data_IF_889186195159
#
_entry.id   IF_889186195159
#
_cell.length_a   1.000
_cell.length_b   1.000
_cell.length_c   1.000
_cell.angle_alpha   90.00
_cell.angle_beta   90.00
_cell.angle_gamma   90.00
#
_symmetry.space_group_name_H-M   'P 1'
#
loop_
_entity.id
_entity.type
_entity.pdbx_description
1 polymer ?
#
# COMPACT_ATOMS: atom_id res chain seq x y z
N UNK A 1 -12.34 -35.98 42.47
CA UNK A 1 -11.22 -35.34 43.35
C UNK A 1 -11.05 -34.58 42.76
N UNK A 2 -11.22 -33.43 43.48
CA UNK A 2 -10.97 -31.70 42.50
C UNK A 2 -9.29 -31.61 43.62
N UNK A 3 -8.79 -31.12 42.51
CA UNK A 3 -7.35 -30.61 42.85
C UNK A 3 -6.93 -29.45 42.45
N UNK A 4 -7.20 -28.17 43.64
CA UNK A 4 -6.89 -27.15 44.20
C UNK A 4 -5.92 -26.62 43.45
N UNK A 5 -5.85 -26.15 42.35
CA UNK A 5 -3.92 -25.47 42.47
C UNK A 5 -4.09 -24.09 42.88
N UNK A 6 -3.26 -23.45 43.63
CA UNK A 6 -3.06 -22.09 44.12
C UNK A 6 -2.07 -21.70 43.36
N UNK A 7 -2.76 -20.65 42.57
CA UNK A 7 -1.36 -19.38 41.85
C UNK A 7 -1.10 -18.73 42.81
N UNK A 8 0.32 -18.97 42.78
CA UNK A 8 1.15 -17.14 43.87
C UNK A 8 0.93 -16.28 43.13
N UNK A 9 0.47 -15.20 43.96
CA UNK A 9 0.88 -14.07 44.25
C UNK A 9 2.03 -13.01 43.66
N UNK A 10 2.20 -13.18 42.34
CA UNK A 10 3.55 -12.40 42.11
C UNK A 10 3.54 -10.69 42.27
N UNK A 11 4.18 -10.33 43.38
CA UNK A 11 4.79 -9.10 43.46
C UNK A 11 4.60 -7.76 42.41
N UNK A 12 4.01 -6.81 42.52
CA UNK A 12 4.02 -5.59 41.83
C UNK A 12 5.09 -5.09 42.15
N UNK A 13 6.42 -5.18 41.56
CA UNK A 13 7.25 -4.00 41.57
C UNK A 13 7.14 -2.97 40.57
N UNK A 14 6.58 -1.58 41.82
CA UNK A 14 6.30 -0.05 41.00
C UNK A 14 8.15 0.35 41.18
N UNK A 15 7.97 0.81 39.42
CA UNK A 15 9.39 1.68 39.38
C UNK A 15 9.31 2.81 39.56
N UNK A 16 9.84 3.84 40.03
CA UNK A 16 9.57 5.10 40.22
C UNK A 16 9.87 6.20 39.55
N UNK A 17 8.91 7.05 39.53
CA UNK A 17 8.68 8.48 38.34
C UNK A 17 10.04 9.27 38.78
N UNK A 18 11.41 9.76 38.36
CA UNK A 18 11.77 10.27 38.43
C UNK A 18 11.60 11.35 37.43
N UNK A 19 11.65 12.32 37.49
CA UNK A 19 11.09 13.68 36.31
C UNK A 19 12.43 14.41 36.18
N UNK A 20 12.48 14.91 35.09
CA UNK A 20 13.03 16.18 34.89
C UNK A 20 12.35 17.51 34.21
N UNK A 21 11.59 17.79 34.47
CA UNK A 21 10.64 18.90 33.63
C UNK A 21 11.69 20.42 33.57
N UNK A 22 12.03 19.99 31.72
CA UNK A 22 12.80 21.15 31.59
C UNK A 22 11.80 22.40 30.60
N UNK A 23 11.54 23.24 31.30
CA UNK A 23 11.18 23.93 30.52
C UNK A 23 11.57 24.99 29.75
N UNK A 24 12.49 24.59 27.96
CA UNK A 24 12.12 25.28 27.91
C UNK A 24 11.67 26.16 26.46
N UNK A 25 10.78 27.08 27.17
CA UNK A 25 10.64 28.36 25.62
C UNK A 25 11.45 28.63 24.67
N UNK A 26 11.86 28.39 23.80
CA UNK A 26 13.08 28.78 22.75
C UNK A 26 11.80 28.37 21.69
N UNK A 27 11.47 29.02 21.29
CA UNK A 27 10.78 28.89 19.76
C UNK A 27 11.84 29.78 18.99
N UNK A 28 12.74 28.79 18.68
CA UNK A 28 13.94 29.25 17.51
C UNK A 28 13.41 28.36 15.95
N UNK A 29 12.30 29.37 15.84
CA UNK A 29 12.28 29.03 14.02
C UNK A 29 13.28 29.30 13.60
N UNK A 30 14.39 28.34 13.68
CA UNK A 30 15.64 28.28 12.50
C UNK A 30 14.72 26.95 11.55
N UNK A 31 14.46 27.72 10.14
CA UNK A 31 14.27 26.85 9.28
C UNK A 31 15.22 25.63 9.03
N UNK A 32 14.79 24.19 10.11
CA UNK A 32 15.43 23.61 9.61
C UNK A 32 14.60 23.61 7.28
N UNK A 33 15.62 24.10 6.99
CA UNK A 33 15.78 23.47 5.52
C UNK A 33 15.73 22.12 5.66
N UNK A 34 14.88 21.81 5.27
CA UNK A 34 14.31 20.10 5.28
C UNK A 34 15.30 19.77 4.32
N UNK A 35 16.24 19.03 4.45
CA UNK A 35 16.97 18.15 3.56
C UNK A 35 16.04 17.38 2.98
N UNK A 36 15.49 17.99 1.82
CA UNK A 36 14.33 17.28 1.02
C UNK A 36 15.02 16.58 0.47
N UNK A 37 15.37 15.33 1.01
CA UNK A 37 15.92 13.90 0.51
C UNK A 37 14.62 13.56 -0.68
N UNK A 38 15.01 14.69 -1.74
CA UNK A 38 14.87 14.31 -2.68
C UNK A 38 14.08 12.98 -2.64
N UNK A 39 13.00 12.49 -2.72
CA UNK A 39 12.47 11.07 -2.69
C UNK A 39 11.95 11.16 -3.82
N UNK A 40 12.78 10.31 -4.80
CA UNK A 40 12.94 10.35 -6.72
C UNK A 40 12.20 9.61 -6.79
N UNK A 41 11.10 8.69 -6.21
CA UNK A 41 9.97 8.13 -6.54
C UNK A 41 8.75 7.97 -6.41
N UNK A 42 7.61 7.38 -6.48
CA UNK A 42 7.01 7.45 -5.49
C UNK A 42 6.64 5.70 -5.26
N UNK A 43 7.53 5.04 -5.49
CA UNK A 43 7.81 3.79 -4.64
C UNK A 43 8.44 3.59 -3.46
N UNK A 44 9.43 4.94 -3.69
CA UNK A 44 10.58 5.31 -2.12
C UNK A 44 9.93 5.69 -1.18
N UNK A 45 9.27 6.98 -1.87
CA UNK A 45 8.24 7.61 -0.40
C UNK A 45 6.87 6.32 0.19
N UNK A 46 6.34 5.27 -0.26
CA UNK A 46 5.17 4.55 -0.33
C UNK A 46 6.32 3.52 -0.02
N UNK A 47 7.45 3.11 -0.01
CA UNK A 47 8.19 2.41 0.58
C UNK A 47 8.82 2.60 1.78
N UNK A 48 8.95 3.61 2.26
CA UNK A 48 9.02 4.34 3.58
C UNK A 48 8.06 4.44 4.50
N UNK A 49 6.97 4.93 3.87
CA UNK A 49 6.13 4.77 4.68
C UNK A 49 5.65 3.84 5.90
N UNK A 50 4.48 4.40 7.00
CA UNK A 50 4.01 3.17 7.59
C UNK A 50 2.87 2.57 7.08
N UNK A 51 2.45 1.68 7.76
CA UNK A 51 0.87 1.19 7.72
C UNK A 51 -0.12 1.79 7.82
N UNK A 52 -1.54 2.32 7.13
CA UNK A 52 -2.25 2.63 7.55
C UNK A 52 -1.76 4.31 7.34
N UNK A 53 -0.72 4.63 6.57
CA UNK A 53 -0.40 5.89 6.23
C UNK A 53 -0.46 6.58 5.04
N UNK A 54 -1.45 7.61 4.86
CA UNK A 54 -1.56 8.05 3.06
C UNK A 54 -0.85 9.02 2.86
N UNK A 55 0.21 9.26 1.63
CA UNK A 55 0.75 9.73 1.08
C UNK A 55 0.43 10.61 -0.38
N UNK A 56 0.73 12.14 -0.14
CA UNK A 56 0.74 12.60 -1.24
C UNK A 56 1.69 12.80 -2.09
N UNK A 57 1.61 12.46 -3.36
CA UNK A 57 2.44 12.16 -4.51
C UNK A 57 2.93 12.83 -5.43
N UNK A 58 3.60 13.42 -5.80
CA UNK A 58 4.01 14.44 -6.87
C UNK A 58 3.18 13.92 -8.51
N UNK A 59 2.37 14.64 -8.92
CA UNK A 59 1.73 14.72 -10.15
C UNK A 59 2.17 14.29 -11.09
N UNK A 60 3.49 14.26 -11.63
CA UNK A 60 4.44 13.15 -12.44
C UNK A 60 4.96 12.06 -12.11
N UNK A 61 3.81 10.58 -11.57
CA UNK A 61 4.65 9.89 -10.64
C UNK A 61 3.79 8.43 -12.06
N UNK A 62 5.08 7.86 -11.98
CA UNK A 62 4.47 6.06 -12.32
C UNK A 62 3.25 5.59 -12.07
N UNK A 63 2.87 5.89 -11.08
CA UNK A 63 1.36 5.43 -10.50
C UNK A 63 -0.08 5.87 -11.11
N UNK A 64 0.13 7.50 -11.96
CA UNK A 64 -0.95 8.16 -12.39
C UNK A 64 -1.61 8.76 -11.01
N UNK A 65 -1.41 8.96 -10.07
CA UNK A 65 -2.32 9.16 -8.36
C UNK A 65 -1.51 9.86 -8.22
N UNK A 66 -2.20 11.22 -7.51
CA UNK A 66 -1.74 11.75 -6.15
C UNK A 66 -1.77 11.54 -5.03
N UNK A 67 -2.86 10.51 -5.09
CA UNK A 67 -2.95 10.09 -3.47
C UNK A 67 -2.57 8.54 -3.76
N UNK A 68 -2.02 8.09 -2.76
CA UNK A 68 -2.05 6.53 -2.14
C UNK A 68 -1.73 6.43 -0.79
N UNK A 69 -2.57 5.30 -0.11
CA UNK A 69 -1.83 4.68 1.05
C UNK A 69 -1.50 3.50 1.11
N UNK A 70 -0.57 3.51 2.18
CA UNK A 70 -0.53 1.99 2.30
C UNK A 70 -1.06 0.98 3.56
N UNK A 71 -1.41 0.19 2.95
CA UNK A 71 -2.74 -0.70 3.41
C UNK A 71 -2.09 -1.59 4.76
N UNK A 72 -0.79 -2.80 4.20
CA UNK A 72 -0.29 -3.35 5.25
C UNK A 72 1.47 -3.73 4.66
N UNK A 73 1.77 -4.45 5.14
CA UNK A 73 2.87 -4.74 5.03
C UNK A 73 3.28 -6.17 5.62
N UNK A 74 3.68 -6.88 4.63
CA UNK A 74 3.97 -8.70 4.90
C UNK A 74 4.98 -9.25 3.97
N UNK A 75 5.81 -10.03 4.40
CA UNK A 75 6.34 -10.78 4.39
C UNK A 75 6.25 -11.93 3.19
N UNK A 76 6.03 -11.93 1.75
CA UNK A 76 5.78 -12.91 0.58
C UNK A 76 6.49 -14.23 0.53
N UNK A 77 5.97 -15.62 0.22
CA UNK A 77 6.85 -16.85 0.08
C UNK A 77 8.21 -16.49 -0.53
N UNK A 78 8.65 -15.23 -1.00
CA UNK A 78 10.13 -16.08 -1.53
C UNK A 78 10.92 -14.80 -0.51
N UNK A 79 10.10 -14.42 0.43
CA UNK A 79 10.94 -13.80 2.19
C UNK A 79 10.76 -12.41 1.99
N UNK A 80 10.96 -11.61 0.57
CA UNK A 80 10.97 -10.57 0.38
C UNK A 80 9.74 -9.53 1.32
N UNK A 81 10.51 -8.65 1.43
CA UNK A 81 9.56 -7.46 2.12
C UNK A 81 8.20 -6.84 1.11
N UNK A 82 7.19 -6.97 1.33
CA UNK A 82 6.17 -6.55 0.03
C UNK A 82 4.91 -5.97 1.41
N UNK A 83 4.58 -5.27 0.27
CA UNK A 83 3.44 -3.79 0.77
C UNK A 83 2.51 -3.75 0.18
N UNK A 84 1.25 -3.80 0.39
CA UNK A 84 -0.62 -3.09 -0.41
C UNK A 84 -0.65 -2.23 -0.35
N UNK A 85 -0.74 -1.52 -0.81
CA UNK A 85 -1.29 0.02 -1.51
C UNK A 85 -2.61 0.33 -2.18
N UNK A 86 -3.08 1.14 -1.57
CA UNK A 86 -4.66 1.60 -2.46
C UNK A 86 -4.31 2.93 -2.76
N UNK A 87 -4.76 2.79 -4.00
CA UNK A 87 -4.98 4.09 -5.10
C UNK A 87 -5.78 4.89 -4.54
N UNK A 88 -6.20 6.49 -4.54
CA UNK A 88 -6.72 6.96 -4.47
C UNK A 88 -7.57 7.41 -5.76
N UNK A 89 -8.18 6.68 -6.72
CA UNK A 89 -8.91 7.16 -7.87
C UNK A 89 -10.20 7.22 -7.97
N UNK A 90 -11.06 7.74 -8.60
CA UNK A 90 -11.98 7.08 -9.05
C UNK A 90 -12.36 5.82 -8.31
N UNK A 91 -12.27 4.60 -8.46
CA UNK A 91 -12.56 3.25 -8.73
C UNK A 91 -10.98 2.82 -7.81
N UNK A 92 -10.82 2.90 -6.68
CA UNK A 92 -9.94 2.15 -5.92
C UNK A 92 -9.15 1.13 -6.18
N UNK A 93 -7.57 1.62 -6.69
CA UNK A 93 -6.80 0.05 -7.52
C UNK A 93 -6.11 0.09 -6.41
N UNK A 94 -5.91 -1.39 -6.02
CA UNK A 94 -4.93 -2.05 -5.15
C UNK A 94 -4.04 -2.31 -5.76
N UNK A 95 -2.77 -2.10 -5.13
CA UNK A 95 -1.30 -2.82 -6.08
C UNK A 95 -0.12 -3.27 -4.85
N UNK A 96 0.51 -4.21 -5.07
CA UNK A 96 1.58 -4.11 -4.44
C UNK A 96 2.71 -4.51 -5.13
N UNK A 97 3.91 -3.67 -3.50
CA UNK A 97 5.25 -3.63 -3.86
C UNK A 97 6.36 -4.29 -3.32
N UNK A 98 7.21 -4.94 -3.61
CA UNK A 98 8.27 -5.71 -2.70
C UNK A 98 8.95 -5.15 -2.86
N UNK A 99 9.91 -5.01 -2.06
CA UNK A 99 11.42 -4.50 -1.59
C UNK A 99 12.39 -5.47 -2.37
N UNK A 100 13.43 -5.41 -3.30
CA UNK A 100 14.49 -6.12 -4.33
C UNK A 100 15.48 -6.48 -2.53
N UNK A 101 16.55 -7.42 -2.99
CA UNK A 101 17.62 -7.83 -2.49
C UNK A 101 18.46 -6.23 -2.36
N UNK A 102 18.60 -5.74 -3.63
CA UNK A 102 19.29 -4.63 -3.37
C UNK A 102 18.71 -3.36 -2.80
N UNK A 103 17.01 -3.32 -1.78
CA UNK A 103 16.57 -2.11 -0.77
C UNK A 103 15.99 -1.39 -1.56
N UNK A 104 15.43 -1.72 -2.84
CA UNK A 104 14.42 -0.67 -3.72
C UNK A 104 13.38 -1.13 -3.69
N UNK A 105 12.88 -0.10 -3.56
CA UNK A 105 11.17 -0.47 -3.99
C UNK A 105 10.37 -1.27 -5.34
N UNK A 106 9.80 -1.96 -5.52
CA UNK A 106 9.79 -2.45 -7.05
C UNK A 106 8.02 -2.64 -7.28
N UNK A 107 7.17 -1.89 -8.06
CA UNK A 107 5.53 -2.45 -7.84
C UNK A 107 5.30 -3.62 -8.55
N UNK A 108 4.48 -4.01 -8.68
CA UNK A 108 4.47 -5.41 -9.26
C UNK A 108 2.83 -5.18 -10.11
N UNK A 109 3.11 -6.13 -11.13
CA UNK A 109 1.58 -5.68 -11.76
C UNK A 109 0.57 -5.56 -10.80
N UNK A 110 -0.24 -4.82 -11.63
CA UNK A 110 -2.32 -4.45 -11.21
C UNK A 110 -2.59 -5.94 -10.88
N UNK A 111 -2.63 -5.77 -9.85
CA UNK A 111 -3.89 -7.45 -9.50
C UNK A 111 -5.35 -7.12 -9.83
N UNK A 112 -5.71 -6.17 -10.42
CA UNK A 112 -7.41 -5.79 -10.46
C UNK A 112 -7.37 -6.03 -11.73
N UNK A 113 -6.68 -5.95 -12.56
CA UNK A 113 -6.55 -6.38 -14.20
C UNK A 113 -6.58 -7.91 -14.21
N UNK A 114 -8.11 -7.82 -14.26
CA UNK A 114 -8.33 -9.37 -15.42
C UNK A 114 -7.90 -8.15 -16.43
N UNK A 115 -7.28 -9.29 -17.40
CA UNK A 115 -6.76 -9.25 -18.68
C UNK A 115 -7.71 -8.61 -19.89
N UNK A 116 -7.84 -7.25 -19.86
CA UNK A 116 -8.70 -6.96 -20.80
C UNK A 116 -7.93 -7.45 -21.75
N UNK A 117 -8.24 -8.73 -22.81
CA UNK A 117 -8.19 -9.76 -23.85
C UNK A 117 -7.30 -8.43 -24.54
N UNK A 118 -5.95 -8.35 -24.66
CA UNK A 118 -4.89 -7.52 -25.69
C UNK A 118 -5.69 -8.26 -27.28
N UNK A 119 -6.33 -7.71 -28.17
CA UNK A 119 -6.60 -8.28 -29.07
C UNK A 119 -5.37 -8.88 -29.71
N UNK A 120 -5.41 -9.74 -29.79
CA UNK A 120 -4.39 -11.10 -30.64
C UNK A 120 -4.53 -10.24 -31.66
N UNK A 121 -4.06 -9.45 -32.09
CA UNK A 121 -3.71 -8.76 -33.59
C UNK A 121 -2.40 -10.63 -34.17
N UNK A 122 -3.26 -11.42 -34.46
CA UNK A 122 -2.94 -12.53 -35.09
C UNK A 122 -2.13 -12.04 -36.59
N UNK A 123 -0.94 -12.10 -35.87
CA UNK A 123 -0.10 -11.92 -37.42
C UNK A 123 -0.60 -13.53 -38.23
N UNK A 124 -1.16 -13.04 -39.58
CA UNK A 124 -1.65 -13.84 -40.34
C UNK A 124 0.05 -14.66 -40.32
N UNK A 125 -0.08 -15.56 -39.97
CA UNK A 125 0.63 -16.78 -40.66
C UNK A 125 1.30 -17.14 -42.05
N UNK A 126 2.42 -15.89 -42.77
CA UNK A 126 2.40 -16.24 -43.41
C UNK A 126 3.28 -17.51 -43.84
N UNK A 127 2.31 -18.30 -44.70
CA UNK A 127 3.34 -19.50 -45.43
C UNK A 127 4.47 -19.71 -45.79
N UNK A 128 5.44 -20.52 -44.80
CA UNK A 128 6.53 -21.01 -45.19
C UNK A 128 6.55 -21.79 -46.33
N UNK A 129 6.84 -20.87 -47.01
CA UNK A 129 7.63 -21.47 -48.73
C UNK A 129 9.09 -21.80 -48.62
N UNK A 130 9.17 -23.04 -48.45
CA UNK A 130 10.79 -23.48 -48.71
C UNK A 130 11.12 -23.45 -49.97
N UNK A 131 12.28 -22.78 -49.62
CA UNK A 131 13.05 -21.99 -51.15
C UNK A 131 14.71 -21.82 -50.73
N UNK A 132 15.40 -22.84 -51.16
CA UNK A 132 17.08 -22.92 -51.23
C UNK A 132 17.30 -22.01 -52.00
N UNK A 133 18.74 -21.07 -51.77
CA UNK A 133 19.67 -21.06 -52.85
C UNK A 133 20.32 -19.32 -52.04
N UNK A 134 21.25 -19.11 -51.20
CA UNK A 134 22.78 -18.90 -51.65
C UNK A 134 22.74 -17.78 -51.84
N UNK A 135 24.06 -17.49 -51.78
CA UNK A 135 24.92 -15.96 -52.10
C UNK A 135 24.14 -14.93 -51.47
N UNK A 136 25.00 -13.84 -51.12
CA UNK A 136 26.62 -13.62 -51.14
C UNK A 136 26.41 -12.04 -50.58
N UNK A 137 27.33 -11.75 -49.16
CA UNK A 137 28.28 -10.57 -49.68
C UNK A 137 27.71 -9.06 -49.00
N UNK A 138 27.88 -7.67 -48.40
CA UNK A 138 28.77 -6.71 -48.37
C UNK A 138 28.09 -5.78 -47.50
N UNK A 139 28.21 -5.48 -46.46
CA UNK A 139 29.00 -4.38 -45.67
C UNK A 139 28.47 -3.13 -45.80
N UNK A 140 28.03 -2.45 -45.36
CA UNK A 140 27.68 -0.83 -45.00
C UNK A 140 27.81 -0.25 -43.92
N UNK A 141 28.73 0.21 -43.15
CA UNK A 141 28.72 0.97 -42.42
C UNK A 141 28.25 2.34 -42.51
N UNK A 142 26.88 3.00 -41.69
CA UNK A 142 27.50 4.75 -41.48
C UNK A 142 27.01 5.46 -40.24
N UNK A 143 27.94 6.05 -40.09
CA UNK A 143 28.17 7.19 -38.77
C UNK A 143 27.26 8.33 -39.02
N UNK A 144 27.03 8.73 -37.76
CA UNK A 144 26.16 10.19 -37.91
C UNK A 144 26.29 10.84 -36.14
N UNK A 145 27.03 11.44 -35.29
CA UNK A 145 27.59 12.09 -35.38
C UNK A 145 26.73 13.76 -35.52
N UNK A 146 26.13 13.64 -34.19
CA UNK A 146 26.02 15.11 -33.83
C UNK A 146 25.42 15.25 -32.62
N UNK A 147 25.64 16.37 -30.91
CA UNK A 147 26.26 17.53 -31.23
C UNK A 147 25.40 18.77 -30.75
N UNK A 148 25.46 19.38 -29.82
CA UNK A 148 24.67 21.04 -29.45
C UNK A 148 23.95 20.73 -28.73
N UNK A 149 23.67 21.17 -27.23
CA UNK A 149 24.00 22.75 -27.09
C UNK A 149 23.83 22.79 -25.86
N UNK A 150 25.04 23.59 -25.04
CA UNK A 150 24.85 24.02 -23.69
C UNK A 150 24.15 25.16 -23.90
N UNK A 151 23.23 25.30 -22.50
CA UNK A 151 22.47 26.82 -22.10
C UNK A 151 23.03 26.80 -20.75
N UNK A 152 23.94 28.28 -21.08
CA UNK A 152 24.13 29.05 -19.13
C UNK A 152 23.32 30.12 -19.70
N UNK A 153 22.39 30.43 -18.97
CA UNK A 153 21.74 31.56 -18.06
C UNK A 153 20.65 31.08 -17.30
N UNK A 154 21.37 31.93 -15.80
CA UNK A 154 21.91 33.64 -15.39
C UNK A 154 20.28 34.18 -15.23
N UNK A 155 19.68 34.67 -14.34
CA UNK A 155 19.09 35.67 -13.37
C UNK A 155 17.63 36.28 -13.82
N UNK A 156 16.66 35.99 -12.67
CA UNK A 156 15.48 36.96 -12.43
C UNK A 156 14.80 36.17 -11.49
N UNK A 157 15.50 36.79 -10.03
CA UNK A 157 14.48 37.52 -9.34
C UNK A 157 13.43 38.08 -10.21
N UNK A 158 12.71 37.73 -8.66
CA UNK A 158 11.16 37.74 -8.90
C UNK A 158 10.73 38.16 -7.67
N UNK A 159 10.57 39.13 -6.56
CA UNK A 159 10.03 39.48 -5.48
C UNK A 159 8.50 39.35 -5.51
N UNK A 160 7.59 38.21 -4.70
CA UNK A 160 6.23 37.98 -4.72
C UNK A 160 6.46 37.66 -3.05
N UNK A 161 6.18 38.80 -2.51
CA UNK A 161 5.79 38.85 -0.89
C UNK A 161 4.33 39.09 -1.14
N UNK A 162 3.65 37.87 -1.05
CA UNK A 162 2.21 38.17 -0.37
C UNK A 162 2.15 37.40 0.93
N UNK A 163 2.00 37.75 1.42
CA UNK A 163 1.61 37.44 3.22
C UNK A 163 0.32 37.52 2.63
N UNK A 164 -0.35 35.98 2.39
CA UNK A 164 -1.78 35.43 2.49
C UNK A 164 -1.99 34.97 3.69
N UNK A 165 -2.11 35.52 4.91
CA UNK A 165 -3.05 34.81 6.56
C UNK A 165 -3.98 33.67 5.85
N UNK A 166 -3.99 32.29 5.34
CA UNK A 166 -5.02 31.82 5.41
C UNK A 166 -4.92 30.47 6.62
N UNK A 167 -5.33 31.15 7.38
CA UNK A 167 -5.73 29.97 8.86
C UNK A 167 -6.52 29.50 8.08
N UNK A 168 -6.50 28.15 7.86
CA UNK A 168 -6.98 26.99 8.05
C UNK A 168 -6.66 25.56 7.66
N UNK A 169 -6.65 24.88 8.65
CA UNK A 169 -5.82 23.92 9.07
C UNK A 169 -7.15 22.79 9.27
N UNK A 170 -7.79 22.57 7.82
CA UNK A 170 -8.80 21.85 7.40
C UNK A 170 -7.47 20.89 7.69
N UNK A 171 -8.03 20.01 9.43
CA UNK A 171 -8.00 18.49 9.08
C UNK A 171 -8.67 17.54 8.46
N UNK A 172 -8.24 17.32 7.33
CA UNK A 172 -9.37 16.12 6.31
C UNK A 172 -9.33 15.04 7.30
N UNK A 173 -9.85 14.78 8.32
CA UNK A 173 -9.97 13.76 8.88
C UNK A 173 -10.58 12.51 7.81
N UNK A 174 -9.65 11.85 7.12
CA UNK A 174 -9.81 11.03 6.09
C UNK A 174 -10.84 10.16 6.88
N UNK A 175 -12.16 10.30 5.97
CA UNK A 175 -13.13 9.86 6.07
C UNK A 175 -13.29 8.24 6.07
N UNK A 176 -13.15 7.87 7.35
CA UNK A 176 -13.73 6.50 7.95
C UNK A 176 -14.94 6.43 7.08
N UNK A 177 -14.59 5.40 5.90
CA UNK A 177 -15.56 4.57 5.52
C UNK A 177 -16.81 4.36 6.48
N UNK A 178 -17.69 5.37 6.98
CA UNK A 178 -18.90 4.76 7.86
C UNK A 178 -19.58 3.46 7.83
N UNK A 179 -18.62 2.56 8.67
CA UNK A 179 -18.79 1.08 8.45
C UNK A 179 -19.60 0.68 9.31
N UNK A 180 -20.75 0.86 9.22
CA UNK A 180 -22.10 0.39 9.80
C UNK A 180 -21.65 -1.32 10.17
N UNK A 181 -21.52 -1.64 11.35
CA UNK A 181 -20.94 -2.68 11.66
C UNK A 181 -22.31 -4.15 11.95
N UNK A 182 -22.21 -5.11 11.68
CA UNK A 182 -23.09 -6.11 12.89
C UNK A 182 -21.91 -7.41 13.10
N UNK A 183 -22.84 -7.74 13.76
CA UNK A 183 -22.90 -8.86 14.57
C UNK A 183 -23.09 -9.89 14.23
N UNK A 184 -22.44 -11.41 14.18
CA UNK A 184 -22.96 -12.14 13.61
C UNK A 184 -21.93 -13.66 14.57
N UNK A 185 -22.72 -14.57 14.97
CA UNK A 185 -22.13 -15.69 15.57
C UNK A 185 -21.69 -16.55 14.49
N UNK A 186 -20.50 -17.23 15.27
CA UNK A 186 -19.91 -18.92 14.59
C UNK A 186 -20.58 -19.82 14.59
N UNK A 187 -20.89 -20.89 13.78
CA UNK A 187 -21.76 -22.18 13.74
C UNK A 187 -20.38 -23.24 14.47
N UNK A 188 -21.39 -24.25 14.69
CA UNK A 188 -20.77 -25.50 15.43
C UNK A 188 -19.60 -25.86 14.28
N UNK A 189 -18.70 -26.18 14.36
CA UNK A 189 -17.90 -26.25 13.09
C UNK A 189 -17.24 -26.03 12.20
N UNK A 190 -17.85 -24.65 12.06
CA UNK A 190 -17.38 -22.95 11.14
C UNK A 190 -16.09 -22.98 11.29
N UNK A 191 -15.28 -23.02 10.54
CA UNK A 191 -13.84 -21.64 10.31
C UNK A 191 -14.25 -20.30 9.58
N UNK A 192 -13.28 -19.31 10.11
CA UNK A 192 -13.55 -18.30 9.66
C UNK A 192 -13.51 -18.24 8.24
N UNK A 193 -13.26 -18.58 7.34
CA UNK A 193 -13.30 -18.58 5.66
C UNK A 193 -14.75 -19.15 5.57
N UNK A 194 -15.68 -20.43 6.08
CA UNK A 194 -16.61 -20.97 5.93
C UNK A 194 -17.34 -19.86 6.57
N UNK A 195 -17.43 -19.33 7.52
CA UNK A 195 -17.78 -17.95 8.14
C UNK A 195 -18.03 -16.72 7.23
N UNK A 196 -17.10 -16.62 6.60
CA UNK A 196 -17.57 -15.54 5.88
C UNK A 196 -17.58 -15.95 4.53
N UNK A 197 -17.60 -17.42 3.84
CA UNK A 197 -18.19 -17.17 2.70
C UNK A 197 -19.84 -17.43 2.88
N UNK A 198 -20.33 -17.82 4.10
CA UNK A 198 -21.60 -17.68 4.51
C UNK A 198 -22.38 -16.53 4.45
N UNK A 199 -21.67 -15.35 5.28
CA UNK A 199 -22.21 -14.09 5.74
C UNK A 199 -22.12 -12.77 4.97
N UNK A 200 -21.01 -13.19 3.76
CA UNK A 200 -20.14 -12.04 2.74
C UNK A 200 -20.42 -12.77 1.35
N UNK A 201 -20.74 -14.08 1.06
CA UNK A 201 -21.09 -14.72 -0.29
C UNK A 201 -19.53 -14.86 -0.86
N UNK A 202 -18.55 -14.08 -0.14
CA UNK A 202 -17.00 -14.16 -0.69
C UNK A 202 -16.42 -14.63 0.51
N UNK A 203 -16.03 -15.76 0.19
CA UNK A 203 -14.70 -16.64 1.32
C UNK A 203 -13.46 -15.39 1.78
N UNK A 204 -13.44 -15.21 1.03
CA UNK A 204 -11.86 -14.09 0.94
C UNK A 204 -12.00 -12.90 1.67
N UNK A 205 -13.47 -12.47 1.95
CA UNK A 205 -13.42 -11.58 2.70
C UNK A 205 -12.83 -11.79 4.58
N UNK A 206 -12.36 -13.19 4.29
CA UNK A 206 -12.11 -13.66 5.72
C UNK A 206 -10.77 -12.45 6.30
N UNK A 207 -10.25 -12.33 5.47
CA UNK A 207 -9.36 -11.37 6.23
C UNK A 207 -9.36 -10.19 6.95
N UNK A 208 -10.41 -9.24 5.70
CA UNK A 208 -10.88 -8.11 6.92
C UNK A 208 -11.71 -8.58 7.84
N UNK A 209 -12.47 -9.71 8.03
CA UNK A 209 -13.03 -10.20 9.59
C UNK A 209 -11.66 -10.01 10.32
N UNK A 210 -11.02 -11.02 9.96
CA UNK A 210 -9.96 -11.26 10.96
C UNK A 210 -8.95 -9.74 11.58
N UNK A 211 -8.65 -9.07 10.65
CA UNK A 211 -8.35 -7.52 10.59
C UNK A 211 -8.71 -6.92 11.81
N UNK A 212 -10.64 -6.80 11.16
CA UNK A 212 -11.51 -6.32 12.42
C UNK A 212 -11.74 -6.97 13.70
N UNK A 213 -11.36 -8.33 13.88
CA UNK A 213 -12.03 -8.46 14.91
C UNK A 213 -10.25 -8.98 15.41
N UNK A 214 -8.95 -8.56 15.26
CA UNK A 214 -7.82 -8.38 16.15
C UNK A 214 -7.56 -10.46 15.92
N UNK A 215 -7.94 -10.79 14.90
CA UNK A 215 -7.64 -12.50 15.24
C UNK A 215 -6.48 -12.92 14.35
N UNK A 216 -5.65 -13.13 15.13
CA UNK A 216 -4.05 -13.42 14.67
C UNK A 216 -3.86 -14.90 13.90
N UNK A 217 -4.77 -15.93 14.17
CA UNK A 217 -4.97 -16.89 13.65
C UNK A 217 -5.91 -17.34 13.22
N UNK A 218 -6.48 -17.58 12.27
CA UNK A 218 -8.02 -17.97 11.96
C UNK A 218 -8.24 -19.34 12.46
N UNK A 219 -7.75 -20.18 13.13
CA UNK A 219 -7.58 -21.65 13.72
C UNK A 219 -8.42 -21.25 14.81
N UNK A 220 -8.21 -20.10 15.94
CA UNK A 220 -8.72 -19.76 17.43
C UNK A 220 -10.20 -19.67 17.08
N UNK A 221 -10.65 -19.72 15.73
CA UNK A 221 -12.40 -19.03 16.16
C UNK A 221 -12.88 -20.46 16.22
N UNK A 222 -13.53 -20.46 17.46
CA UNK A 222 -14.65 -21.57 17.79
C UNK A 222 -16.45 -20.54 17.85
N UNK A 223 -16.85 -22.25 17.45
CA UNK A 223 -18.38 -21.95 18.12
C UNK A 223 -18.52 -20.79 19.10
N UNK A 224 -20.18 -20.38 18.55
CA UNK A 224 -20.41 -19.25 19.57
C UNK A 224 -19.62 -18.16 19.43
N UNK A 225 -18.37 -17.60 18.94
CA UNK A 225 -17.77 -16.61 19.32
C UNK A 225 -18.61 -15.78 18.62
N UNK A 226 -18.33 -14.47 18.44
CA UNK A 226 -19.55 -13.11 17.40
C UNK A 226 -18.72 -11.94 17.25
N UNK A 227 -18.38 -12.26 15.98
CA UNK A 227 -17.25 -11.73 15.00
C UNK A 227 -18.40 -10.42 14.56
N UNK A 228 -17.57 -8.95 14.53
CA UNK A 228 -18.01 -7.78 14.20
C UNK A 228 -17.69 -7.86 12.40
N UNK A 229 -18.85 -7.33 11.72
CA UNK A 229 -18.57 -7.97 10.04
C UNK A 229 -18.77 -5.89 9.48
N UNK A 230 -18.29 -5.38 8.56
CA UNK A 230 -18.71 -4.33 8.32
C UNK A 230 -19.90 -4.81 7.10
N UNK A 231 -21.32 -3.81 7.20
CA UNK A 231 -22.34 -3.57 6.48
C UNK A 231 -22.22 -4.26 5.00
N UNK A 232 -20.76 -3.31 4.43
CA UNK A 232 -20.92 -3.23 3.18
C UNK A 232 -20.46 -4.63 2.49
N UNK A 233 -19.85 -5.33 3.50
CA UNK A 233 -19.31 -6.86 2.87
C UNK A 233 -20.45 -8.10 2.75
N UNK A 234 -21.39 -7.52 3.99
CA UNK A 234 -23.30 -8.41 4.43
C UNK A 234 -23.72 -8.78 2.85
N UNK A 235 -24.11 -10.15 2.70
CA UNK A 235 -24.99 -10.34 1.49
C UNK A 235 -26.41 -9.94 1.46
N UNK A 236 -27.09 -9.00 0.76
CA UNK A 236 -28.41 -8.30 0.94
C UNK A 236 -29.48 -9.67 1.19
N UNK A 237 -29.09 -10.70 0.93
CA UNK A 237 -29.92 -12.14 1.24
C UNK A 237 -29.49 -12.97 2.53
N UNK A 238 -28.79 -12.11 3.05
CA UNK A 238 -28.47 -12.77 4.16
C UNK A 238 -28.68 -12.39 5.56
N UNK A 239 -29.57 -11.28 5.54
CA UNK A 239 -30.10 -10.21 6.53
C UNK A 239 -31.35 -11.31 7.05
#
# INVERSE_FOLDING_TARGET
>A
MRKHTLIPCMALTLWGLTGCATTGLNSSSQGQEANVVQVTTAAEALGNAQPGEQLVLPEDNELGVSTARVIKQYHAASGRLCRRIELATANPDIRVMCKSDSGQWRMTRSLTGASLAQPLTQTPMAAVVVGEASVDSTISSTKTEESHTLHSGRESLLDNSEAGLISDVTLVVASAKNSTIRLREVQDGETLWKFSKRVTGDALNWHDIADLNEIDDARTVVPGLVLKIPVHLIRPDSQ
#
